data_IF_285448299933
#
_entry.id   IF_285448299933
#
_cell.length_a   1.000
_cell.length_b   1.000
_cell.length_c   1.000
_cell.angle_alpha   90.00
_cell.angle_beta   90.00
_cell.angle_gamma   90.00
#
_symmetry.space_group_name_H-M   'P 1'
#
loop_
_entity.id
_entity.type
_entity.pdbx_description
1 polymer ?
#
# COMPACT_ATOMS: atom_id res chain seq x y z
N UNK A 1 -17.11 3.99 17.36
CA UNK A 1 -16.62 5.12 16.63
C UNK A 1 -17.91 6.34 16.32
N UNK A 2 -17.97 6.58 15.74
CA UNK A 2 -19.29 7.43 15.31
C UNK A 2 -20.72 7.48 15.57
N UNK A 3 -21.12 6.58 16.31
CA UNK A 3 -22.72 5.86 16.60
C UNK A 3 -23.38 7.16 17.64
N UNK A 4 -22.75 7.96 18.50
CA UNK A 4 -23.56 8.83 19.06
C UNK A 4 -22.97 10.22 18.78
N UNK A 5 -22.49 10.50 17.36
CA UNK A 5 -22.27 11.90 16.84
C UNK A 5 -23.45 11.85 15.99
N UNK A 6 -24.38 13.41 15.90
CA UNK A 6 -25.65 13.40 14.53
C UNK A 6 -24.94 13.42 13.27
N UNK A 7 -24.03 12.45 12.76
CA UNK A 7 -23.48 12.31 11.16
C UNK A 7 -24.20 10.85 10.75
N UNK A 8 -24.57 11.01 9.71
CA UNK A 8 -24.96 10.24 8.59
C UNK A 8 -23.82 9.82 7.82
N UNK A 9 -23.35 8.33 8.12
CA UNK A 9 -22.34 7.83 6.80
C UNK A 9 -22.96 6.53 5.90
N UNK A 10 -22.27 6.48 4.97
CA UNK A 10 -22.62 5.22 3.60
C UNK A 10 -21.79 4.80 3.18
N UNK A 11 -21.84 3.57 2.83
CA UNK A 11 -20.87 3.30 2.01
C UNK A 11 -21.57 3.18 0.57
N UNK A 12 -20.29 3.38 -0.38
CA UNK A 12 -20.50 3.07 -2.08
C UNK A 12 -19.74 2.49 -2.56
N UNK A 13 -20.14 1.38 -3.06
CA UNK A 13 -19.72 0.17 -4.06
C UNK A 13 -19.85 0.00 -4.70
N UNK A 14 -19.15 -1.00 -5.79
CA UNK A 14 -19.65 -1.69 -7.14
C UNK A 14 -20.93 -2.79 -7.21
N UNK A 15 -20.98 -2.87 -5.82
CA UNK A 15 -22.04 -4.06 -5.24
C UNK A 15 -22.89 -3.00 -5.05
N UNK A 16 -23.58 -2.03 -4.24
CA UNK A 16 -24.44 -1.19 -4.12
C UNK A 16 -25.57 -1.43 -4.56
N UNK A 17 -26.96 -1.48 -4.97
CA UNK A 17 -27.79 -2.10 -5.70
C UNK A 17 -28.28 -0.53 -5.94
N UNK A 18 -28.75 -0.52 -7.05
CA UNK A 18 -29.29 0.75 -7.99
C UNK A 18 -30.42 1.52 -7.29
N UNK A 19 -31.38 0.74 -6.79
CA UNK A 19 -32.29 1.86 -5.87
C UNK A 19 -31.63 2.60 -4.74
N UNK A 20 -31.10 1.46 -3.63
CA UNK A 20 -29.86 2.19 -2.87
C UNK A 20 -28.96 3.20 -3.25
N UNK A 21 -28.15 3.14 -4.19
CA UNK A 21 -27.20 4.51 -5.05
C UNK A 21 -28.95 5.56 -5.24
N UNK A 22 -29.22 5.23 -5.92
CA UNK A 22 -30.15 6.24 -6.01
C UNK A 22 -30.62 7.31 -4.92
N UNK A 23 -30.93 6.70 -3.79
CA UNK A 23 -30.95 7.13 -2.25
C UNK A 23 -29.52 7.92 -1.79
N UNK A 24 -28.20 7.50 -2.18
CA UNK A 24 -27.52 8.03 -1.68
C UNK A 24 -27.12 8.90 -2.78
N UNK A 25 -27.27 9.25 -3.73
CA UNK A 25 -27.22 10.18 -4.71
C UNK A 25 -27.61 11.47 -4.68
N UNK A 26 -29.05 11.04 -3.75
CA UNK A 26 -29.96 12.30 -3.55
C UNK A 26 -29.65 12.87 -2.43
N UNK A 27 -29.06 11.76 -1.12
CA UNK A 27 -29.12 12.11 -0.12
C UNK A 27 -27.47 12.98 -0.03
N UNK A 28 -26.69 13.06 -1.16
CA UNK A 28 -25.06 13.45 -1.12
C UNK A 28 -25.88 14.70 -1.43
N UNK A 29 -26.45 15.22 -2.82
CA UNK A 29 -27.01 16.84 -3.06
C UNK A 29 -27.82 17.41 -2.35
N UNK A 30 -28.40 16.70 -1.25
CA UNK A 30 -29.02 17.08 -0.64
C UNK A 30 -28.31 17.88 0.60
N UNK A 31 -27.00 17.66 1.17
CA UNK A 31 -26.23 17.23 1.57
C UNK A 31 -26.63 17.02 3.42
N UNK A 32 -27.63 16.07 3.41
CA UNK A 32 -28.37 14.82 4.28
C UNK A 32 -26.55 14.06 4.24
N UNK A 33 -26.30 13.96 3.39
CA UNK A 33 -24.92 12.61 3.58
C UNK A 33 -23.65 13.35 4.08
N UNK A 34 -23.24 12.88 5.00
CA UNK A 34 -22.11 13.72 6.06
C UNK A 34 -20.90 13.12 5.27
N UNK A 35 -20.64 11.64 5.32
CA UNK A 35 -19.54 10.61 4.97
C UNK A 35 -19.90 9.76 4.13
N UNK A 36 -19.25 9.33 2.78
CA UNK A 36 -19.22 8.60 2.03
C UNK A 36 -17.90 7.76 1.89
N UNK A 37 -18.54 6.82 2.58
CA UNK A 37 -16.60 5.37 2.25
C UNK A 37 -17.51 5.10 0.92
N UNK A 38 -16.01 4.67 0.15
CA UNK A 38 -16.32 3.79 -0.82
C UNK A 38 -15.31 3.23 -1.71
N UNK A 39 -15.51 2.68 -3.06
CA UNK A 39 -13.90 2.31 -3.81
C UNK A 39 -14.13 3.05 -5.00
N UNK A 40 -13.40 2.82 -6.30
CA UNK A 40 -13.33 3.65 -7.39
C UNK A 40 -14.89 4.19 -7.80
N UNK A 41 -15.80 3.69 -7.52
CA UNK A 41 -17.18 4.23 -7.46
C UNK A 41 -17.55 5.70 -7.45
N UNK A 42 -16.69 6.19 -6.00
CA UNK A 42 -16.99 7.24 -5.82
C UNK A 42 -16.44 8.32 -6.40
N UNK A 43 -15.40 8.17 -7.81
CA UNK A 43 -15.09 9.24 -8.80
C UNK A 43 -16.01 9.35 -10.09
N UNK A 44 -16.92 8.46 -10.17
CA UNK A 44 -18.27 7.83 -11.45
C UNK A 44 -18.86 9.80 -11.32
N UNK A 45 -19.15 10.08 -12.39
CA UNK A 45 -19.77 11.28 -12.91
C UNK A 45 -20.91 11.52 -12.19
N UNK A 46 -21.50 10.67 -11.86
CA UNK A 46 -23.17 10.12 -11.63
C UNK A 46 -22.96 10.91 -9.59
N UNK A 47 -21.68 10.89 -9.01
CA UNK A 47 -21.69 10.87 -7.67
C UNK A 47 -21.30 12.28 -7.42
N UNK A 48 -21.96 12.89 -6.87
CA UNK A 48 -22.33 14.80 -6.68
C UNK A 48 -22.58 15.20 -5.61
N UNK A 49 -21.55 15.74 -4.87
CA UNK A 49 -22.14 15.98 -3.37
C UNK A 49 -22.63 17.33 -3.49
N UNK A 50 -22.70 18.05 -2.61
CA UNK A 50 -23.63 19.10 -1.95
C UNK A 50 -22.53 20.52 -2.09
N UNK A 51 -21.38 19.68 -1.30
CA UNK A 51 -20.15 21.00 -0.84
C UNK A 51 -19.08 19.99 -0.57
N UNK A 52 -18.70 19.05 -1.34
CA UNK A 52 -17.41 18.60 -0.92
C UNK A 52 -15.90 19.21 -0.34
N UNK A 53 -15.84 19.02 1.01
CA UNK A 53 -14.25 20.35 1.71
C UNK A 53 -13.56 19.05 1.79
N UNK A 54 -13.23 17.53 2.11
CA UNK A 54 -12.29 16.76 2.18
C UNK A 54 -12.41 15.25 1.59
N UNK A 55 -11.26 15.17 1.37
CA UNK A 55 -10.94 13.85 0.53
C UNK A 55 -10.03 13.14 1.38
N UNK A 56 -10.02 12.15 1.64
CA UNK A 56 -9.38 10.82 1.82
C UNK A 56 -8.99 9.66 1.22
N UNK A 57 -7.88 9.53 0.66
CA UNK A 57 -7.33 8.36 -0.17
C UNK A 57 -6.59 7.31 0.64
N UNK A 58 -6.85 5.64 0.92
CA UNK A 58 -6.03 5.38 1.55
C UNK A 58 -5.20 4.10 0.78
N UNK A 59 -4.12 3.74 0.51
CA UNK A 59 -3.25 2.87 -0.13
C UNK A 59 -3.48 3.00 -1.87
N UNK A 60 -2.92 4.34 -1.97
CA UNK A 60 -3.29 5.36 -3.47
C UNK A 60 -2.33 4.45 -4.38
N UNK A 61 -1.44 3.42 -4.55
CA UNK A 61 -1.19 2.52 -5.24
C UNK A 61 -2.08 2.18 -6.59
N UNK A 62 -3.41 1.72 -6.34
CA UNK A 62 -4.39 1.77 -7.15
C UNK A 62 -5.80 2.59 -7.42
N UNK A 63 -5.31 4.27 -7.58
CA UNK A 63 -5.72 5.02 -7.83
C UNK A 63 -4.30 6.39 -8.62
N UNK A 64 -5.08 6.01 -10.28
CA UNK A 64 -3.21 6.85 -11.13
C UNK A 64 -3.96 8.53 -10.70
N UNK A 65 -3.41 9.30 -11.28
CA UNK A 65 -3.31 10.83 -11.68
C UNK A 65 -4.18 11.41 -11.63
N UNK A 66 -4.65 10.76 -12.85
CA UNK A 66 -5.76 11.50 -13.64
C UNK A 66 -7.20 10.77 -12.69
N UNK A 67 -7.15 10.35 -11.74
CA UNK A 67 -8.81 9.95 -10.74
C UNK A 67 -8.66 10.89 -10.18
N UNK A 68 -7.44 11.17 -9.44
CA UNK A 68 -7.60 12.28 -8.14
C UNK A 68 -7.54 13.48 -9.17
N UNK A 69 -7.74 13.83 -10.52
CA UNK A 69 -7.98 15.19 -10.69
C UNK A 69 -9.44 15.12 -10.60
N UNK A 70 -10.29 14.32 -10.95
CA UNK A 70 -11.64 14.21 -11.17
C UNK A 70 -12.52 14.39 -9.62
N UNK A 71 -11.42 14.06 -8.66
CA UNK A 71 -12.00 14.27 -7.47
C UNK A 71 -11.87 15.96 -7.10
N UNK A 72 -10.98 16.60 -7.44
CA UNK A 72 -10.60 18.31 -7.46
C UNK A 72 -11.64 18.76 -8.10
N UNK A 73 -12.38 17.92 -9.57
CA UNK A 73 -13.46 19.18 -10.09
C UNK A 73 -14.69 18.82 -9.33
N UNK A 74 -14.85 17.90 -8.48
CA UNK A 74 -15.79 17.16 -7.60
C UNK A 74 -17.21 18.57 -6.78
N UNK A 75 -16.23 19.99 -6.15
CA UNK A 75 -17.12 20.68 -6.15
C UNK A 75 -15.85 22.47 -6.71
N UNK A 76 -16.62 23.32 -6.76
CA UNK A 76 -16.37 24.58 -6.96
C UNK A 76 -14.96 25.01 -6.71
N UNK A 77 -15.03 24.86 -5.34
CA UNK A 77 -13.55 25.52 -4.26
C UNK A 77 -12.94 23.59 -4.40
N UNK A 78 -11.92 23.38 -4.57
CA UNK A 78 -11.26 22.39 -4.91
C UNK A 78 -11.20 21.97 -3.06
N UNK A 79 -11.55 20.40 -2.69
CA UNK A 79 -11.43 19.73 -1.24
C UNK A 79 -10.37 19.95 -0.89
N UNK A 80 -9.89 19.57 -0.12
CA UNK A 80 -8.59 19.09 0.97
C UNK A 80 -8.51 17.64 0.49
N UNK A 81 -7.23 17.23 -0.07
CA UNK A 81 -6.75 15.69 -0.26
C UNK A 81 -5.80 15.39 0.70
N UNK A 82 -6.45 14.24 1.25
CA UNK A 82 -5.00 13.74 2.71
C UNK A 82 -5.28 12.38 1.71
N UNK A 83 -3.50 11.97 1.92
CA UNK A 83 -3.01 10.69 0.92
C UNK A 83 -2.36 10.05 2.19
N UNK A 84 -3.01 8.53 1.91
CA UNK A 84 -2.40 7.56 2.92
C UNK A 84 -1.92 6.49 2.62
N UNK A 85 -0.80 5.85 3.10
CA UNK A 85 -0.22 4.55 2.39
C UNK A 85 0.75 4.00 3.07
N UNK A 86 0.38 2.60 3.41
CA UNK A 86 1.38 1.82 4.77
C UNK A 86 2.94 1.38 3.88
N UNK A 87 3.27 1.61 2.87
CA UNK A 87 4.31 1.62 2.05
C UNK A 87 4.72 2.64 2.36
N UNK A 88 5.93 3.22 3.18
CA UNK A 88 6.73 4.09 3.18
C UNK A 88 7.06 4.23 1.56
N UNK A 89 7.01 5.39 1.26
CA UNK A 89 7.47 6.37 0.02
C UNK A 89 8.52 7.43 0.59
N UNK A 90 9.74 6.79 -0.38
CA UNK A 90 11.10 7.78 0.10
C UNK A 90 10.59 9.52 0.14
N UNK A 91 10.58 10.05 0.72
CA UNK A 91 10.10 11.96 0.95
C UNK A 91 10.68 12.35 -0.76
N UNK A 92 11.89 11.82 -0.84
CA UNK A 92 12.20 12.39 -2.34
C UNK A 92 11.43 12.60 -3.76
N UNK A 93 11.34 10.52 -3.94
CA UNK A 93 9.97 10.09 -4.26
C UNK A 93 8.81 10.80 -4.61
N UNK A 94 8.44 11.01 -3.45
CA UNK A 94 6.88 11.81 -2.86
C UNK A 94 6.99 13.33 -3.23
N UNK A 95 8.05 14.07 -3.26
CA UNK A 95 8.36 15.39 -3.85
C UNK A 95 8.50 15.50 -5.25
N UNK A 96 9.06 14.65 -5.97
CA UNK A 96 9.01 14.76 -7.43
C UNK A 96 8.31 14.18 -8.00
N UNK A 97 7.69 13.14 -7.67
CA UNK A 97 6.21 12.48 -8.41
C UNK A 97 5.01 13.38 -7.67
N UNK A 98 4.52 13.72 -6.44
CA UNK A 98 3.72 14.56 -5.91
C UNK A 98 4.06 15.94 -6.06
N UNK A 99 4.81 16.67 -5.56
CA UNK A 99 5.16 18.00 -6.53
C UNK A 99 4.68 18.64 -5.22
N UNK A 100 3.50 19.16 -5.26
CA UNK A 100 2.38 20.32 -4.46
C UNK A 100 1.95 19.40 -2.91
N UNK A 101 2.40 18.39 -2.50
CA UNK A 101 1.81 17.68 -1.47
C UNK A 101 3.25 17.74 -0.48
N UNK A 102 2.48 18.17 0.46
CA UNK A 102 3.03 18.24 2.19
C UNK A 102 2.60 17.00 2.93
N UNK A 103 4.11 16.12 2.95
CA UNK A 103 4.11 15.05 3.68
C UNK A 103 5.11 15.22 5.14
N UNK A 104 4.12 14.47 5.72
CA UNK A 104 3.72 14.00 6.99
C UNK A 104 4.76 12.83 7.67
N UNK A 105 5.18 12.05 7.62
CA UNK A 105 4.92 10.84 8.64
C UNK A 105 5.09 10.20 9.70
N UNK A 106 5.12 9.13 9.84
CA UNK A 106 4.85 8.60 11.14
C UNK A 106 5.92 6.86 11.21
N UNK A 107 6.49 7.46 11.86
CA UNK A 107 7.66 6.36 12.30
C UNK A 107 7.40 5.75 13.64
N UNK A 108 7.14 5.97 14.22
CA UNK A 108 6.57 5.86 15.91
C UNK A 108 5.56 4.43 15.71
N UNK A 109 6.19 3.53 16.60
CA UNK A 109 5.12 2.09 16.86
C UNK A 109 4.08 2.69 18.17
N UNK A 110 2.91 2.13 17.74
CA UNK A 110 1.68 2.44 18.67
C UNK A 110 2.67 2.11 20.22
N UNK A 111 2.27 2.54 21.67
CA UNK A 111 2.76 2.20 23.00
C UNK A 111 2.26 0.99 22.93
N UNK A 112 3.06 -0.25 23.77
CA UNK A 112 2.98 -1.41 23.54
C UNK A 112 3.57 -2.03 22.60
N UNK A 113 3.53 -1.64 21.34
CA UNK A 113 3.62 -2.88 20.18
C UNK A 113 5.29 -3.07 20.23
N UNK A 114 5.63 -4.44 19.58
CA UNK A 114 6.85 -5.19 19.84
C UNK A 114 7.60 -5.02 18.68
N UNK A 115 8.79 -4.59 17.72
CA UNK A 115 9.03 -4.86 16.55
C UNK A 115 9.33 -6.18 16.47
N UNK A 116 8.92 -6.20 15.12
CA UNK A 116 8.78 -8.10 14.06
C UNK A 116 10.18 -8.30 14.19
N UNK A 117 10.51 -9.76 14.58
CA UNK A 117 11.74 -10.28 14.49
C UNK A 117 11.97 -11.38 13.20
N UNK A 118 12.02 -10.59 11.71
CA UNK A 118 12.20 -11.07 10.92
C UNK A 118 13.55 -11.87 10.74
N UNK A 119 13.13 -13.61 10.75
CA UNK A 119 14.37 -14.40 9.85
C UNK A 119 14.10 -14.87 8.94
N UNK A 120 15.15 -15.20 7.87
CA UNK A 120 15.38 -15.74 6.83
C UNK A 120 15.59 -17.70 6.96
N UNK A 121 15.21 -18.85 6.43
CA UNK A 121 14.92 -19.65 6.62
C UNK A 121 15.46 -20.55 5.15
N UNK A 122 15.95 -21.89 5.42
CA UNK A 122 15.49 -22.16 3.98
C UNK A 122 14.41 -23.57 4.46
N UNK A 123 14.19 -23.78 2.85
CA UNK A 123 13.37 -25.38 2.73
C UNK A 123 13.83 -26.43 3.50
N UNK A 124 15.18 -26.38 4.07
CA UNK A 124 15.73 -27.91 4.58
C UNK A 124 15.48 -27.67 5.99
N UNK A 125 15.22 -26.99 6.52
CA UNK A 125 14.92 -26.36 8.11
C UNK A 125 13.18 -26.27 8.66
N UNK A 126 12.41 -27.07 7.46
CA UNK A 126 10.95 -27.05 7.53
C UNK A 126 10.52 -27.74 8.87
N UNK A 127 11.63 -28.40 9.27
CA UNK A 127 10.92 -29.46 10.82
C UNK A 127 11.21 -28.41 11.84
N UNK A 128 12.22 -27.91 11.55
CA UNK A 128 12.72 -27.15 13.28
C UNK A 128 11.52 -26.05 12.93
N UNK A 129 11.05 -25.16 11.67
CA UNK A 129 10.20 -24.23 11.51
C UNK A 129 8.53 -24.79 12.03
N UNK A 130 8.52 -25.98 11.75
CA UNK A 130 7.12 -26.76 12.20
C UNK A 130 6.79 -26.69 13.79
N UNK A 131 7.97 -27.22 14.35
CA UNK A 131 8.08 -27.18 15.71
C UNK A 131 7.82 -25.86 16.24
N UNK A 132 8.77 -24.66 16.07
CA UNK A 132 8.40 -23.28 16.33
C UNK A 132 6.58 -23.02 16.04
N UNK A 133 6.28 -23.43 14.97
CA UNK A 133 4.84 -23.15 14.76
C UNK A 133 3.85 -24.10 15.66
N UNK A 134 4.18 -25.20 15.72
CA UNK A 134 3.40 -25.54 16.61
C UNK A 134 3.46 -25.40 18.42
N UNK A 135 4.84 -24.69 18.77
CA UNK A 135 4.74 -23.99 20.14
C UNK A 135 4.10 -22.70 19.80
N UNK A 136 3.77 -21.90 18.99
CA UNK A 136 2.90 -20.74 19.09
C UNK A 136 1.63 -21.11 18.56
N UNK A 137 1.15 -22.34 18.24
CA UNK A 137 -0.16 -22.75 18.40
C UNK A 137 -0.59 -23.00 19.51
N UNK A 138 0.31 -23.90 20.69
CA UNK A 138 0.05 -24.74 22.09
C UNK A 138 -0.06 -22.72 22.77
N UNK A 139 0.22 -21.93 22.17
CA UNK A 139 0.32 -20.61 23.22
C UNK A 139 -0.94 -19.76 22.43
N UNK A 140 -1.77 -20.46 21.95
CA UNK A 140 -2.92 -19.79 21.52
C UNK A 140 -3.13 -18.67 20.05
N UNK A 141 -1.77 -18.86 19.54
CA UNK A 141 -1.86 -17.99 18.60
C UNK A 141 -2.67 -18.31 17.68
N UNK A 142 -2.41 -17.42 16.72
CA UNK A 142 -2.80 -18.04 14.78
C UNK A 142 -1.49 -17.48 14.03
N UNK A 143 -1.66 -18.27 12.51
CA UNK A 143 -0.43 -18.19 11.91
C UNK A 143 -1.00 -17.86 10.68
N UNK A 144 -0.03 -17.13 10.15
CA UNK A 144 -0.27 -16.39 8.42
C UNK A 144 0.41 -17.32 7.58
N UNK A 145 0.52 -17.86 6.43
CA UNK A 145 0.98 -18.91 5.68
C UNK A 145 0.69 -17.82 4.22
N UNK A 146 1.62 -17.39 3.86
CA UNK A 146 1.51 -16.96 2.09
C UNK A 146 2.72 -17.49 1.55
N UNK A 147 1.46 -18.01 -0.05
CA UNK A 147 2.19 -18.34 -1.24
C UNK A 147 2.46 -17.48 -2.47
N UNK A 148 3.39 -17.73 -3.07
CA UNK A 148 3.24 -16.47 -4.47
C UNK A 148 2.54 -16.91 -5.27
N UNK A 149 1.87 -15.93 -6.23
CA UNK A 149 0.98 -16.18 -6.75
C UNK A 149 2.18 -15.72 -8.47
N UNK A 150 2.29 -16.38 -9.67
CA UNK A 150 2.79 -15.35 -10.48
C UNK A 150 1.85 -15.44 -11.79
N UNK A 151 1.31 -14.48 -12.51
CA UNK A 151 0.30 -14.11 -12.79
C UNK A 151 0.12 -14.75 -14.62
N UNK A 152 1.33 -15.47 -14.41
CA UNK A 152 1.77 -16.06 -16.12
C UNK A 152 1.61 -17.87 -15.73
N UNK A 153 1.59 -18.49 -14.41
CA UNK A 153 1.58 -19.75 -13.93
C UNK A 153 0.23 -19.92 -13.05
N UNK A 154 -0.53 -19.24 -13.48
CA UNK A 154 -1.91 -19.29 -12.54
C UNK A 154 -2.59 -20.72 -12.47
N UNK A 155 -2.26 -21.90 -13.15
CA UNK A 155 -2.40 -23.23 -13.10
C UNK A 155 -1.87 -23.82 -11.96
N UNK A 156 -0.09 -23.69 -12.32
CA UNK A 156 1.02 -24.63 -11.18
C UNK A 156 0.89 -23.48 -10.19
N UNK A 157 0.45 -22.68 -9.43
CA UNK A 157 0.42 -21.80 -8.20
C UNK A 157 -0.52 -22.02 -7.50
N UNK A 158 -1.56 -22.61 -8.29
CA UNK A 158 -2.99 -23.17 -7.56
C UNK A 158 -2.84 -24.62 -7.40
N UNK A 159 -1.54 -24.94 -7.89
CA UNK A 159 -1.29 -26.25 -7.42
C UNK A 159 -0.61 -26.15 -6.10
N UNK A 160 0.81 -25.75 -5.74
CA UNK A 160 1.07 -25.15 -5.16
C UNK A 160 0.70 -24.87 -3.63
N UNK A 161 -0.30 -23.65 -3.86
CA UNK A 161 -1.05 -23.06 -2.30
C UNK A 161 -1.91 -24.56 -2.10
N UNK A 162 -2.54 -25.20 -3.11
CA UNK A 162 -3.65 -26.45 -2.56
C UNK A 162 -2.78 -27.84 -2.21
N UNK A 163 -1.44 -28.09 -2.95
CA UNK A 163 -0.97 -29.26 -1.78
C UNK A 163 0.13 -28.48 -0.70
N UNK A 164 0.27 -27.34 -0.67
CA UNK A 164 0.61 -26.21 0.72
C UNK A 164 -0.37 -26.71 1.52
N UNK A 165 -1.25 -26.38 1.33
CA UNK A 165 -2.70 -26.67 1.96
C UNK A 165 -2.75 -28.27 2.51
N UNK A 166 -3.15 -28.91 1.51
CA UNK A 166 -2.77 -30.33 1.64
C UNK A 166 -1.99 -31.04 3.00
N UNK A 167 -0.52 -30.82 2.98
CA UNK A 167 0.49 -30.71 3.79
C UNK A 167 0.54 -29.85 5.03
N UNK A 168 -0.01 -28.81 5.37
CA UNK A 168 -0.30 -27.64 6.67
C UNK A 168 -1.21 -28.91 7.27
N UNK A 169 -2.55 -29.63 6.65
CA UNK A 169 -3.49 -30.10 7.37
C UNK A 169 -3.00 -31.05 7.44
N UNK A 170 -2.17 -32.40 7.15
CA UNK A 170 -1.30 -33.37 7.57
C UNK A 170 -0.23 -33.05 8.72
N UNK A 171 0.07 -32.13 8.28
CA UNK A 171 1.07 -31.73 9.78
C UNK A 171 0.73 -31.32 11.01
N UNK A 172 -0.40 -30.65 10.83
CA UNK A 172 -1.32 -29.78 12.08
C UNK A 172 -2.69 -30.74 12.18
N UNK A 173 -2.83 -32.03 12.08
CA UNK A 173 -4.21 -32.72 12.37
C UNK A 173 -4.96 -31.81 13.31
N UNK A 174 -4.49 -31.94 14.53
CA UNK A 174 -5.72 -31.09 15.39
C UNK A 174 -5.72 -29.65 15.52
N UNK A 175 -5.66 -28.84 14.28
CA UNK A 175 -5.95 -27.57 14.19
C UNK A 175 -6.75 -27.63 12.85
N UNK A 176 -7.55 -26.55 13.04
CA UNK A 176 -8.48 -26.04 11.51
C UNK A 176 -7.43 -24.87 11.06
N UNK A 177 -7.42 -25.52 9.60
CA UNK A 177 -6.65 -25.15 8.54
C UNK A 177 -7.75 -24.53 7.62
N UNK A 178 -7.24 -22.79 7.36
CA UNK A 178 -8.55 -22.12 6.49
C UNK A 178 -7.42 -21.90 5.02
N UNK A 179 -8.38 -21.84 3.93
CA UNK A 179 -7.68 -21.54 2.65
C UNK A 179 -8.09 -20.19 1.82
N UNK A 180 -7.76 -19.21 1.48
CA UNK A 180 -7.81 -18.23 0.66
C UNK A 180 -7.21 -17.58 -0.44
N UNK A 181 -7.95 -17.48 -1.47
CA UNK A 181 -7.28 -17.15 -2.35
C UNK A 181 -7.79 -16.17 -3.76
N UNK A 182 -7.53 -15.91 -4.89
CA UNK A 182 -8.18 -14.67 -5.50
C UNK A 182 -9.14 -15.44 -6.16
N UNK A 183 -9.11 -16.83 -6.45
CA UNK A 183 -10.08 -17.06 -7.52
C UNK A 183 -11.71 -17.44 -6.63
N UNK A 184 -11.47 -17.45 -5.26
CA UNK A 184 -12.65 -17.46 -4.25
C UNK A 184 -13.61 -17.02 -4.99
N UNK A 185 -14.76 -17.25 -4.58
CA UNK A 185 -15.98 -16.77 -4.22
C UNK A 185 -15.79 -15.15 -3.35
N UNK A 186 -16.31 -13.94 -3.13
CA UNK A 186 -16.29 -12.92 -2.32
C UNK A 186 -17.08 -13.35 -1.06
N UNK A 187 -18.25 -14.33 -1.12
CA UNK A 187 -18.64 -14.67 0.36
C UNK A 187 -18.05 -15.89 0.95
N UNK A 188 -16.83 -17.13 -0.26
CA UNK A 188 -16.81 -17.50 0.50
C UNK A 188 -15.29 -16.80 1.22
N UNK A 189 -14.44 -16.05 0.79
CA UNK A 189 -13.34 -15.12 1.56
C UNK A 189 -13.70 -14.75 2.68
N UNK A 190 -14.60 -13.79 2.61
CA UNK A 190 -14.86 -13.20 3.79
C UNK A 190 -16.07 -14.46 5.12
N UNK A 191 -16.25 -15.65 4.72
CA UNK A 191 -16.52 -16.45 5.57
C UNK A 191 -15.29 -16.78 6.16
N UNK A 192 -14.40 -17.37 5.41
CA UNK A 192 -12.91 -18.00 5.77
C UNK A 192 -12.40 -16.70 6.55
N UNK A 193 -12.30 -15.36 6.04
CA UNK A 193 -11.38 -14.39 7.16
C UNK A 193 -12.44 -14.35 8.64
N UNK A 194 -13.29 -14.80 8.47
CA UNK A 194 -14.18 -14.21 9.81
C UNK A 194 -14.54 -14.96 10.63
N UNK A 195 -13.96 -17.24 9.76
CA UNK A 195 -13.31 -18.03 10.61
C UNK A 195 -12.12 -17.65 11.57
N UNK A 196 -11.08 -17.08 10.98
CA UNK A 196 -9.97 -16.72 11.27
C UNK A 196 -10.31 -15.63 11.98
N UNK A 197 -10.44 -14.30 11.72
CA UNK A 197 -10.71 -13.41 12.84
C UNK A 197 -11.26 -13.91 14.35
N UNK A 198 -12.41 -14.83 14.21
CA UNK A 198 -12.91 -15.49 15.24
C UNK A 198 -12.39 -16.65 16.16
N UNK A 199 -10.81 -16.66 15.49
CA UNK A 199 -10.06 -17.85 15.87
C UNK A 199 -10.58 -19.67 16.19
N UNK A 200 -11.65 -19.32 14.89
CA UNK A 200 -12.05 -21.05 14.60
C UNK A 200 -10.98 -21.72 14.09
N UNK A 201 -10.22 -20.53 13.13
CA UNK A 201 -9.40 -21.38 12.21
C UNK A 201 -7.97 -20.68 13.10
N UNK A 202 -7.15 -21.61 13.23
CA UNK A 202 -5.97 -20.88 13.79
C UNK A 202 -4.53 -20.65 12.61
N UNK A 203 -4.85 -21.63 11.48
CA UNK A 203 -3.58 -21.26 10.48
C UNK A 203 -4.77 -21.05 9.29
N UNK A 204 -3.86 -20.23 8.81
CA UNK A 204 -4.36 -19.43 6.94
C UNK A 204 -3.88 -19.69 6.27
N UNK A 205 -4.18 -20.26 5.24
CA UNK A 205 -2.97 -20.40 3.87
C UNK A 205 -3.18 -19.48 2.93
N UNK A 206 -2.87 -18.58 2.57
CA UNK A 206 -3.56 -18.05 1.36
C UNK A 206 -2.47 -17.45 0.15
N UNK A 207 -2.72 -16.91 -0.55
CA UNK A 207 -2.00 -16.08 -1.75
C UNK A 207 -1.88 -14.52 -1.29
N UNK A 208 -1.01 -13.55 -2.37
CA UNK A 208 -1.08 -12.37 -2.32
C UNK A 208 -2.38 -11.71 -2.01
N UNK A 209 -3.61 -12.18 -1.73
CA UNK A 209 -4.68 -11.39 -1.59
C UNK A 209 -5.09 -10.90 -0.10
N UNK A 210 -3.88 -11.48 0.86
CA UNK A 210 -3.99 -11.09 2.01
C UNK A 210 -3.72 -9.54 2.24
N UNK A 211 -3.06 -8.98 0.80
CA UNK A 211 -2.53 -7.57 0.89
C UNK A 211 -3.65 -6.75 1.54
N UNK A 212 -4.54 -6.97 1.50
CA UNK A 212 -5.96 -5.87 1.84
C UNK A 212 -6.70 -6.31 2.76
N UNK A 213 -6.26 -7.70 3.70
CA UNK A 213 -7.09 -7.97 4.39
C UNK A 213 -7.18 -7.50 6.27
N UNK A 214 -8.44 -8.40 6.76
CA UNK A 214 -8.79 -7.61 7.76
C UNK A 214 -7.51 -7.84 8.99
N UNK A 215 -7.68 -6.68 9.90
CA UNK A 215 -6.18 -7.23 11.12
C UNK A 215 -6.80 -8.08 12.24
N UNK A 216 -5.97 -9.06 12.51
CA UNK A 216 -6.13 -9.94 13.72
C UNK A 216 -5.05 -10.03 14.44
N UNK A 217 -5.42 -9.15 15.80
CA UNK A 217 -4.38 -9.07 16.71
C UNK A 217 -3.81 -10.23 17.31
N UNK A 218 -4.11 -11.28 17.05
CA UNK A 218 -3.88 -12.27 18.08
C UNK A 218 -2.70 -13.45 16.64
N UNK A 219 -2.55 -13.17 15.61
CA UNK A 219 -2.08 -13.46 14.95
C UNK A 219 -0.58 -13.62 14.89
N UNK A 220 0.08 -14.08 15.62
CA UNK A 220 1.50 -13.67 15.82
C UNK A 220 2.60 -14.20 14.83
N UNK A 221 2.02 -14.80 13.98
CA UNK A 221 3.35 -15.43 12.95
C UNK A 221 2.78 -15.09 11.79
N UNK A 222 3.56 -14.87 10.70
CA UNK A 222 3.58 -14.68 9.18
C UNK A 222 4.71 -15.67 8.65
N UNK A 223 4.41 -16.57 7.85
CA UNK A 223 5.10 -17.59 7.09
C UNK A 223 4.98 -17.25 5.70
N UNK A 224 6.03 -16.83 4.88
CA UNK A 224 6.21 -16.68 3.52
C UNK A 224 7.19 -17.38 3.01
N UNK A 225 6.50 -18.50 1.82
CA UNK A 225 6.41 -18.99 1.33
C UNK A 225 7.81 -19.07 0.05
N UNK A 226 8.91 -19.25 -0.79
CA UNK A 226 9.19 -19.00 -1.87
C UNK A 226 9.15 -17.52 -1.64
N UNK A 227 9.40 -16.68 -0.68
CA UNK A 227 10.05 -15.53 -0.40
C UNK A 227 10.94 -14.87 -1.39
N UNK A 228 11.60 -15.12 -2.12
CA UNK A 228 12.65 -14.48 -2.84
C UNK A 228 11.70 -14.47 -4.11
N UNK A 229 10.24 -14.97 -4.55
CA UNK A 229 9.51 -14.72 -5.18
C UNK A 229 9.02 -13.00 -5.10
N UNK A 230 8.81 -12.67 -3.61
CA UNK A 230 8.06 -11.49 -3.65
C UNK A 230 8.49 -9.83 -3.81
N UNK A 231 8.39 -9.06 -4.03
CA UNK A 231 8.98 -7.79 -4.14
C UNK A 231 9.14 -7.48 -2.75
N UNK A 232 10.08 -6.12 -2.67
CA UNK A 232 10.43 -5.87 -1.64
C UNK A 232 9.48 -5.46 -0.51
N UNK A 233 8.74 -4.73 -1.44
CA UNK A 233 7.53 -3.59 -0.52
C UNK A 233 6.40 -4.76 -0.21
N UNK A 234 6.64 -6.21 -1.50
CA UNK A 234 5.09 -7.03 -1.08
C UNK A 234 5.49 -7.27 0.34
N UNK A 235 6.96 -7.93 0.86
CA UNK A 235 7.50 -8.48 2.05
C UNK A 235 7.29 -7.84 3.15
N UNK A 236 7.41 -6.45 2.49
CA UNK A 236 7.21 -5.50 3.71
C UNK A 236 5.93 -5.29 4.14
N UNK A 237 5.00 -5.01 3.48
CA UNK A 237 3.23 -5.32 3.53
C UNK A 237 2.50 -6.19 4.27
N UNK A 238 3.18 -7.56 4.28
CA UNK A 238 2.98 -9.25 4.71
C UNK A 238 3.47 -9.10 5.91
N UNK A 239 4.89 -8.42 6.26
CA UNK A 239 5.26 -8.60 7.38
C UNK A 239 4.15 -7.20 8.26
N UNK A 240 3.74 -6.54 7.65
CA UNK A 240 3.27 -5.57 8.60
C UNK A 240 1.42 -6.24 8.81
N UNK A 241 1.32 -7.32 8.28
CA UNK A 241 0.06 -7.96 9.13
C UNK A 241 0.13 -8.30 10.54
N UNK A 242 1.39 -8.98 11.01
CA UNK A 242 1.47 -9.23 11.67
C UNK A 242 1.88 -8.19 12.92
N UNK A 243 2.08 -8.66 14.58
CA UNK A 243 2.41 -7.81 15.09
C UNK A 243 1.72 -6.50 15.28
N UNK A 244 0.49 -6.97 15.75
CA UNK A 244 -0.80 -6.16 16.22
C UNK A 244 -0.99 -5.93 17.78
N UNK A 245 -1.06 -7.38 18.28
CA UNK A 245 -1.00 -7.49 19.78
C UNK A 245 0.71 -6.76 20.19
N UNK A 246 0.44 -6.80 21.41
CA UNK A 246 1.65 -6.68 22.85
C UNK A 246 2.54 -7.48 22.62
N UNK A 247 2.63 -8.74 21.94
CA UNK A 247 3.41 -9.98 22.18
C UNK A 247 4.19 -9.93 20.65
N UNK A 248 5.28 -10.79 21.18
CA UNK A 248 6.77 -10.92 20.40
C UNK A 248 5.68 -11.58 18.99
N UNK A 249 5.82 -10.89 17.62
CA UNK A 249 5.74 -11.34 16.59
C UNK A 249 7.10 -11.77 15.46
N UNK A 250 6.67 -13.00 14.71
CA UNK A 250 7.20 -13.25 14.00
C UNK A 250 7.51 -13.27 12.56
N UNK A 251 8.01 -13.05 11.50
CA UNK A 251 7.93 -13.10 9.82
C UNK A 251 9.33 -13.92 9.81
N UNK A 252 8.88 -14.79 9.23
CA UNK A 252 9.69 -15.93 8.68
C UNK A 252 9.54 -16.32 7.01
N UNK A 253 10.78 -15.82 6.63
CA UNK A 253 10.67 -15.60 4.97
C UNK A 253 11.19 -16.80 4.55
N UNK A 254 10.77 -17.69 4.02
CA UNK A 254 11.34 -19.54 4.03
C UNK A 254 11.74 -19.47 1.93
N UNK A 255 12.88 -20.01 2.20
CA UNK A 255 12.93 -19.84 0.60
C UNK A 255 13.73 -20.84 0.10
N UNK A 256 14.13 -21.49 -1.41
CA UNK A 256 14.80 -22.36 -1.64
C UNK A 256 16.82 -22.33 -1.46
N UNK A 257 17.16 -22.76 -1.08
CA UNK A 257 18.61 -23.03 -1.92
C UNK A 257 18.74 -21.91 -2.52
N UNK A 258 18.55 -22.20 -3.95
CA UNK A 258 19.01 -21.17 -5.36
C UNK A 258 18.49 -20.25 -5.13
N UNK A 259 19.09 -19.06 -4.68
CA UNK A 259 18.70 -17.83 -4.94
C UNK A 259 19.67 -16.82 -5.65
N UNK A 260 19.11 -15.66 -6.99
CA UNK A 260 19.62 -14.80 -7.63
C UNK A 260 20.27 -13.84 -6.47
N UNK A 261 21.27 -13.59 -7.10
CA UNK A 261 21.78 -12.16 -5.93
C UNK A 261 20.83 -11.19 -5.49
N UNK A 262 20.17 -10.76 -6.41
CA UNK A 262 19.35 -9.95 -6.33
C UNK A 262 17.84 -10.58 -4.67
N UNK A 263 17.51 -11.94 -5.42
CA UNK A 263 17.01 -12.54 -4.30
C UNK A 263 17.29 -12.17 -2.63
N UNK A 264 18.85 -13.06 -2.76
CA UNK A 264 19.84 -12.77 -1.70
C UNK A 264 19.22 -11.61 -0.72
N UNK A 265 20.00 -10.73 -1.59
CA UNK A 265 19.46 -9.32 -1.67
C UNK A 265 18.77 -8.11 -0.76
N UNK A 266 17.41 -8.51 -1.22
CA UNK A 266 16.33 -8.38 -0.87
C UNK A 266 16.01 -8.94 0.24
N UNK A 267 15.96 -10.55 0.89
CA UNK A 267 15.61 -11.39 2.31
C UNK A 267 16.43 -10.64 2.81
N UNK A 268 17.94 -10.15 2.92
CA UNK A 268 19.04 -9.53 3.47
C UNK A 268 18.49 -8.40 3.96
N UNK A 269 18.17 -7.81 3.11
CA UNK A 269 17.61 -5.97 3.48
C UNK A 269 15.89 -6.31 4.30
N UNK A 270 15.55 -6.82 3.97
CA UNK A 270 14.48 -7.39 4.84
C UNK A 270 14.26 -7.97 6.34
N UNK A 271 15.44 -8.69 6.32
CA UNK A 271 15.69 -9.11 8.05
C UNK A 271 16.60 -8.15 8.45
N UNK A 272 17.25 -7.18 7.98
CA UNK A 272 17.89 -6.37 8.71
C UNK A 272 17.35 -5.10 9.24
N UNK A 273 16.20 -4.54 9.03
CA UNK A 273 15.72 -3.25 9.57
C UNK A 273 14.56 -3.67 9.46
N UNK A 274 13.78 -3.14 10.56
CA UNK A 274 12.02 -2.67 10.60
C UNK A 274 11.55 -1.65 10.17
N UNK A 275 12.53 -0.57 9.46
CA UNK A 275 11.77 0.54 9.30
C UNK A 275 11.76 0.61 7.83
N UNK A 276 10.31 0.74 7.64
CA UNK A 276 10.04 0.57 6.16
C UNK A 276 10.28 1.93 4.91
N UNK A 277 10.68 2.94 5.53
CA UNK A 277 12.07 4.00 4.48
C UNK A 277 13.29 3.23 4.24
N UNK A 278 14.32 2.93 4.77
CA UNK A 278 14.98 1.64 4.67
C UNK A 278 14.82 0.90 3.62
N UNK A 279 13.79 0.12 3.68
CA UNK A 279 13.01 -0.87 2.90
C UNK A 279 12.65 -0.37 1.33
N UNK A 280 11.99 0.72 1.74
CA UNK A 280 11.64 1.61 0.51
C UNK A 280 12.57 1.84 -0.78
N UNK A 281 13.14 2.41 0.40
CA UNK A 281 14.87 3.56 -0.69
C UNK A 281 15.35 2.50 -1.25
N UNK A 282 15.44 1.50 -0.69
CA UNK A 282 16.95 -0.15 -0.63
C UNK A 282 15.50 -0.64 -2.37
N UNK A 283 14.21 -0.57 -1.95
CA UNK A 283 13.40 -1.42 -3.16
C UNK A 283 13.69 -0.34 -4.21
N UNK A 284 13.51 0.82 -4.39
CA UNK A 284 13.47 1.67 -5.36
C UNK A 284 15.29 1.49 -6.08
N UNK A 285 16.13 1.53 -4.93
CA UNK A 285 17.51 1.55 -5.59
C UNK A 285 17.64 -0.45 -6.31
N UNK A 286 17.51 -1.05 -6.00
CA UNK A 286 17.14 -2.58 -6.55
C UNK A 286 15.85 -2.43 -8.05
N UNK A 287 15.01 -1.45 -7.79
CA UNK A 287 14.59 -1.52 -9.38
C UNK A 287 14.78 -0.74 -10.12
N UNK A 288 15.37 0.60 -9.86
CA UNK A 288 15.85 1.01 -10.70
C UNK A 288 15.06 2.50 -10.95
N UNK A 289 14.97 3.83 -11.58
CA UNK A 289 14.39 4.55 -11.18
C UNK A 289 13.92 4.69 -13.04
N UNK A 290 13.19 3.76 -13.43
CA UNK A 290 12.41 3.37 -14.78
C UNK A 290 11.44 2.57 -14.27
N UNK A 291 11.56 2.31 -13.14
CA UNK A 291 9.82 0.63 -13.29
C UNK A 291 9.09 1.33 -12.00
N UNK A 292 8.88 2.52 -11.70
CA UNK A 292 8.13 2.55 -10.43
C UNK A 292 7.09 2.51 -10.29
N UNK A 293 6.19 1.66 -11.84
CA UNK A 293 4.38 1.73 -11.34
C UNK A 293 4.52 0.63 -12.61
N UNK A 294 5.39 -0.25 -12.79
CA UNK A 294 4.65 -1.40 -13.63
C UNK A 294 4.08 -1.38 -14.79
N UNK A 295 4.51 -0.07 -15.02
CA UNK A 295 3.65 0.14 -16.62
C UNK A 295 5.13 1.00 -17.50
N UNK A 296 5.47 0.28 -18.70
CA UNK A 296 6.25 1.73 -19.21
C UNK A 296 5.30 3.00 -19.80
N UNK A 297 5.57 3.59 -18.82
CA UNK A 297 4.44 4.65 -19.68
C UNK A 297 5.73 6.05 -19.58
N UNK A 298 5.53 5.64 -20.90
CA UNK A 298 5.80 7.07 -21.93
C UNK A 298 4.98 8.03 -21.71
N UNK A 299 5.32 8.73 -20.57
CA UNK A 299 3.96 9.78 -19.96
C UNK A 299 4.92 10.73 -18.39
N UNK A 300 6.46 10.13 -18.30
CA UNK A 300 6.60 11.63 -17.32
C UNK A 300 6.99 12.68 -18.25
N UNK A 301 6.47 14.16 -18.05
CA UNK A 301 6.80 15.66 -18.91
C UNK A 301 8.29 15.34 -18.56
N UNK A 302 9.11 15.00 -17.85
CA UNK A 302 10.32 15.13 -17.62
C UNK A 302 10.92 13.68 -17.96
N UNK A 303 12.12 14.17 -19.10
CA UNK A 303 12.65 13.14 -19.37
C UNK A 303 14.24 13.71 -18.18
N UNK A 304 13.99 12.43 -16.85
CA UNK A 304 15.05 12.62 -15.88
C UNK A 304 17.00 12.20 -16.12
N UNK A 305 17.30 13.01 -17.53
CA UNK A 305 18.56 12.36 -18.37
C UNK A 305 19.70 12.23 -17.16
N UNK A 306 19.75 12.79 -15.84
CA UNK A 306 20.49 13.26 -14.89
C UNK A 306 20.36 12.70 -13.66
N UNK A 307 19.09 13.15 -13.30
CA UNK A 307 18.96 12.96 -11.76
C UNK A 307 18.13 11.47 -11.25
N UNK A 308 19.09 10.72 -10.03
CA UNK A 308 18.96 9.82 -10.00
C UNK A 308 17.98 10.14 -8.66
N UNK A 309 16.81 9.61 -7.89
CA UNK A 309 15.96 10.04 -7.16
C UNK A 309 16.40 9.52 -5.91
N UNK A 310 16.97 8.28 -6.05
CA UNK A 310 17.63 7.34 -4.54
C UNK A 310 18.81 8.18 -3.82
N UNK A 311 19.21 8.52 -4.94
CA UNK A 311 20.44 9.33 -4.35
C UNK A 311 20.68 10.69 -4.71
N UNK A 312 19.35 11.81 -5.03
CA UNK A 312 20.11 13.14 -5.43
C UNK A 312 18.97 13.59 -4.54
N UNK A 313 18.43 13.22 -3.60
CA UNK A 313 17.10 13.19 -2.59
C UNK A 313 17.13 14.58 -2.04
N UNK A 314 18.28 14.75 -1.30
CA UNK A 314 18.69 15.70 -0.84
C UNK A 314 18.95 17.00 -1.50
N UNK A 315 19.40 17.04 -2.80
CA UNK A 315 19.42 17.79 -4.22
C UNK A 315 17.85 18.72 -4.57
N UNK A 316 16.81 17.39 -4.50
CA UNK A 316 15.85 17.74 -5.11
C UNK A 316 15.03 19.03 -3.93
N UNK A 317 15.44 18.18 -2.54
CA UNK A 317 14.27 18.95 -1.84
C UNK A 317 15.39 20.64 -1.40
N UNK A 318 16.40 20.31 -1.33
CA UNK A 318 17.28 22.20 -2.00
C UNK A 318 16.31 22.89 -2.81
N UNK A 319 16.49 22.28 -3.81
CA UNK A 319 16.00 22.68 -5.33
C UNK A 319 14.98 23.24 -5.03
N UNK A 320 13.82 22.72 -4.56
CA UNK A 320 12.56 23.06 -4.16
C UNK A 320 12.25 24.10 -3.69
N UNK A 321 13.27 24.25 -2.29
CA UNK A 321 12.70 24.96 -1.63
C UNK A 321 13.79 26.21 -1.63
N UNK A 322 14.52 26.44 -2.54
CA UNK A 322 14.98 27.62 -3.38
C UNK A 322 13.93 27.89 -4.38
N UNK A 323 12.92 27.26 -4.99
CA UNK A 323 12.39 27.53 -5.89
C UNK A 323 10.83 28.48 -5.30
N UNK A 324 10.43 27.84 -4.19
CA UNK A 324 9.47 28.17 -3.07
C UNK A 324 9.85 29.87 -2.59
N UNK A 325 11.65 29.95 -2.07
CA UNK A 325 12.04 31.05 -1.81
C UNK A 325 11.72 32.17 -2.77
N UNK A 326 12.17 32.05 -3.86
CA UNK A 326 12.19 32.47 -5.40
C UNK A 326 10.43 32.71 -5.44
N UNK A 327 9.50 32.21 -5.65
CA UNK A 327 8.29 32.31 -5.92
C UNK A 327 7.80 32.92 -5.39
N UNK A 328 8.23 32.99 -3.93
CA UNK A 328 7.60 34.03 -2.31
C UNK A 328 7.86 35.24 -2.67
N UNK A 329 9.11 35.82 -3.37
CA UNK A 329 9.86 37.11 -3.35
C UNK A 329 9.28 37.22 -5.18
N UNK A 330 9.17 36.86 -5.69
CA UNK A 330 8.47 37.01 -7.33
C UNK A 330 7.82 36.02 -7.77
N UNK A 331 6.50 36.27 -7.70
CA UNK A 331 5.65 34.99 -7.99
C UNK A 331 5.38 35.04 -9.37
N UNK A 332 5.85 36.28 -9.99
CA UNK A 332 5.72 36.21 -11.81
C UNK A 332 7.37 36.32 -12.62
N UNK A 333 8.18 35.95 -11.49
CA UNK A 333 9.61 35.84 -12.16
C UNK A 333 9.98 37.18 -13.02
N UNK A 334 9.87 38.51 -12.72
CA UNK A 334 9.74 39.82 -13.48
C UNK A 334 11.12 40.58 -12.81
N UNK A 335 11.56 39.90 -11.70
CA UNK A 335 12.95 40.26 -11.33
C UNK A 335 13.97 40.27 -12.12
N UNK A 336 15.12 40.95 -12.35
CA UNK A 336 16.75 40.75 -13.53
C UNK A 336 17.19 39.28 -13.03
N UNK A 337 17.19 39.39 -11.93
CA UNK A 337 17.76 37.84 -11.80
C UNK A 337 17.47 36.70 -11.64
N UNK A 338 15.76 36.81 -11.80
CA UNK A 338 15.08 35.64 -12.33
C UNK A 338 14.94 35.43 -13.46
N UNK A 339 15.50 36.28 -14.39
CA UNK A 339 15.29 36.53 -16.28
C UNK A 339 15.31 35.32 -16.79
N UNK A 340 16.55 34.39 -16.29
CA UNK A 340 17.11 33.39 -16.83
C UNK A 340 16.10 32.31 -16.88
N UNK A 341 15.61 31.78 -15.56
CA UNK A 341 14.52 30.87 -15.24
C UNK A 341 13.22 30.86 -15.53
N UNK A 342 12.80 32.02 -15.52
CA UNK A 342 11.58 32.62 -16.80
C UNK A 342 11.80 32.28 -18.71
N UNK A 343 12.80 32.65 -19.10
CA UNK A 343 13.52 32.57 -20.28
C UNK A 343 13.41 31.02 -20.43
N UNK A 344 13.76 29.91 -19.48
CA UNK A 344 13.60 28.19 -19.55
C UNK A 344 12.63 27.32 -19.34
N UNK A 345 11.70 28.16 -18.09
CA UNK A 345 10.52 27.67 -18.01
C UNK A 345 9.44 27.90 -19.40
N UNK A 346 9.88 29.18 -20.03
CA UNK A 346 8.56 29.33 -21.32
C UNK A 346 9.10 28.66 -22.20
N UNK A 347 10.44 28.46 -22.92
CA UNK A 347 11.02 27.30 -23.31
C UNK A 347 10.45 26.16 -23.63
N UNK A 348 10.03 25.66 -22.13
CA UNK A 348 9.34 24.24 -21.54
C UNK A 348 8.27 24.05 -21.51
N UNK A 349 7.47 25.13 -21.40
CA UNK A 349 5.79 25.18 -21.28
C UNK A 349 5.21 26.54 -22.12
N UNK A 350 5.32 25.97 -23.43
CA UNK A 350 5.18 26.78 -24.41
C UNK A 350 3.48 26.87 -24.95
N UNK A 351 2.66 25.60 -24.09
CA UNK A 351 1.10 25.80 -23.96
C UNK A 351 1.00 25.99 -23.15
N UNK A 352 -0.12 26.98 -22.32
CA UNK A 352 -0.74 27.85 -21.42
C UNK A 352 -0.87 26.75 -20.27
N UNK A 353 -0.17 26.46 -19.19
CA UNK A 353 -0.75 26.57 -17.93
C UNK A 353 -0.56 27.50 -16.78
N UNK A 354 -2.48 27.46 -16.12
CA UNK A 354 -2.38 28.70 -15.50
C UNK A 354 -1.85 28.55 -14.56
N UNK A 355 -0.54 28.98 -13.79
CA UNK A 355 0.13 28.82 -12.33
C UNK A 355 -0.71 29.33 -11.37
N UNK A 356 -1.65 30.18 -11.40
CA UNK A 356 -2.38 31.22 -10.46
C UNK A 356 -3.65 30.18 -9.95
N UNK A 357 -3.84 28.90 -10.50
CA UNK A 357 -4.35 28.01 -9.73
C UNK A 357 -3.93 26.44 -8.71
N UNK A 358 -2.51 26.96 -8.61
CA UNK A 358 -1.54 25.94 -7.87
C UNK A 358 -0.96 26.55 -6.28
N UNK A 359 -2.02 27.68 -6.21
CA UNK A 359 -1.09 28.18 -4.50
C UNK A 359 -2.31 27.83 -3.91
#
# INVERSE_FOLDING_TARGET
LLKDMPLKVALLTGSTKKKEREVLHEQLRSGQLHILIGTHALIEDTVQFHNLGLVVIDEQHRFGVVQRSKLWSKNVTPPHVLVMTATPIPRTLAMTLYGDLDVSVIDELPPGRKPIQTIHRYENQLAELYRFMHEELQRGRQIYIVYPLIEESERSDYKNLKDGFEHICQAFPEVKVGMVHGKMKPAEKDEQMAMFSKGETRILVATTVIEVGVDVPNASMMLIQNAERFGLSQLHQLRGRVGRGAEQSYCVLLSSFKLSEDGRKRLEIMTSTNDGFEISEADLKLRGPGDIEGVQQSGIPFDMKIADLARDGQLVEYTRNLAKQILSDDPDLLKPENAILRRELKKRYAHKINWGVIS
#
